data_IF_406083531931
#
_entry.id   IF_406083531931
#
_cell.length_a   1.000
_cell.length_b   1.000
_cell.length_c   1.000
_cell.angle_alpha   90.00
_cell.angle_beta   90.00
_cell.angle_gamma   90.00
#
_symmetry.space_group_name_H-M   'P 1'
#
loop_
_entity.id
_entity.type
_entity.pdbx_description
1 polymer ?
#
# COMPACT_ATOMS: atom_id res chain seq x y z
N UNK A 1 -2.63 -7.09 22.36
CA UNK A 1 -3.38 -5.99 21.89
C UNK A 1 -2.44 -5.10 21.26
N UNK A 2 -2.24 -4.80 20.19
CA UNK A 2 -0.63 -3.88 19.57
C UNK A 2 -0.58 -2.22 20.30
N UNK A 3 -2.15 -1.68 19.84
CA UNK A 3 -2.31 -0.53 20.84
C UNK A 3 -1.42 -0.50 22.15
N UNK A 4 -1.71 -1.41 22.58
CA UNK A 4 -1.17 -1.05 24.78
C UNK A 4 -0.58 -1.24 24.72
N UNK A 5 0.82 -2.38 23.86
CA UNK A 5 2.22 -2.15 23.86
C UNK A 5 2.60 -1.38 23.86
N UNK A 6 2.23 -0.65 22.35
CA UNK A 6 2.71 0.77 21.53
C UNK A 6 2.60 2.00 22.77
N UNK A 7 1.93 1.85 23.59
CA UNK A 7 1.25 3.23 23.95
C UNK A 7 1.94 3.05 25.23
N UNK A 8 2.71 2.36 25.88
CA UNK A 8 3.77 1.61 27.53
C UNK A 8 4.80 2.54 27.02
N UNK A 9 5.54 2.14 25.47
CA UNK A 9 6.77 2.66 25.27
C UNK A 9 6.64 3.90 24.59
N UNK A 10 5.41 4.93 24.68
CA UNK A 10 5.38 6.15 23.68
C UNK A 10 5.40 5.89 22.27
N UNK A 11 4.68 4.70 21.83
CA UNK A 11 4.20 4.57 20.35
C UNK A 11 2.92 5.21 20.09
N UNK A 12 2.13 5.83 19.17
CA UNK A 12 1.19 5.71 18.98
C UNK A 12 0.96 5.21 17.76
N UNK A 13 -0.50 4.22 18.19
CA UNK A 13 -0.90 3.23 17.22
C UNK A 13 -2.11 4.04 16.59
N UNK A 14 -2.07 4.08 15.10
CA UNK A 14 -3.34 5.08 14.08
C UNK A 14 -4.04 3.74 13.89
N UNK A 15 -4.91 3.60 13.77
CA UNK A 15 -6.13 2.66 13.01
C UNK A 15 -6.76 3.16 11.60
N UNK A 16 -6.58 2.49 10.96
CA UNK A 16 -7.05 3.39 9.53
C UNK A 16 -7.67 2.12 9.16
N UNK A 17 -8.81 2.85 7.57
CA UNK A 17 -9.45 1.78 7.04
C UNK A 17 -8.62 1.14 6.15
N UNK A 18 -9.19 0.14 5.56
CA UNK A 18 -8.60 -0.86 4.64
C UNK A 18 -8.60 -0.19 3.09
N UNK A 19 -7.18 -0.40 2.69
CA UNK A 19 -6.80 0.32 1.39
C UNK A 19 -6.31 -0.78 0.23
N UNK A 20 -5.83 -0.78 -0.74
CA UNK A 20 -5.59 -1.40 -1.55
C UNK A 20 -3.40 -0.80 -1.60
N UNK A 21 -2.90 -1.21 -0.64
CA UNK A 21 -1.56 -0.77 0.23
C UNK A 21 -0.53 -2.33 -0.47
N UNK A 22 -1.26 -3.04 -0.70
CA UNK A 22 -0.56 -4.29 -0.92
C UNK A 22 -0.41 -4.58 -2.85
N UNK A 23 -1.19 -3.75 -3.18
CA UNK A 23 -1.12 -3.61 -4.97
C UNK A 23 -0.55 -2.23 -5.13
N UNK A 24 -0.65 -0.90 -4.43
CA UNK A 24 -0.09 0.29 -4.83
C UNK A 24 1.54 0.35 -4.70
N UNK A 25 2.12 0.90 -5.99
CA UNK A 25 3.36 1.07 -5.97
C UNK A 25 3.92 2.36 -5.34
N UNK A 26 4.55 2.28 -4.49
CA UNK A 26 5.40 3.64 -3.83
C UNK A 26 5.61 4.38 -4.82
N UNK A 27 6.69 3.32 -5.76
CA UNK A 27 8.11 4.32 -6.69
C UNK A 27 7.25 4.97 -7.43
N UNK A 28 6.16 4.11 -7.94
CA UNK A 28 5.39 5.06 -8.89
C UNK A 28 4.59 5.86 -8.58
N UNK A 29 4.01 6.17 -7.25
CA UNK A 29 3.21 6.96 -6.44
C UNK A 29 2.10 6.77 -7.10
N UNK A 30 1.58 5.45 -6.97
CA UNK A 30 -0.02 5.21 -7.10
C UNK A 30 -1.06 5.94 -6.31
N UNK A 31 -1.93 5.82 -6.71
CA UNK A 31 -2.92 6.10 -6.19
C UNK A 31 -3.68 5.30 -4.79
N UNK A 32 -3.57 5.69 -3.70
CA UNK A 32 -4.18 4.17 -2.97
C UNK A 32 -5.69 4.75 -2.08
N UNK A 33 -6.51 3.96 -3.10
CA UNK A 33 -8.11 4.02 -2.73
C UNK A 33 -8.44 3.38 -1.45
N UNK A 34 -9.47 4.15 -0.35
CA UNK A 34 -9.87 2.93 0.19
C UNK A 34 -10.67 2.05 0.04
N UNK A 35 -10.60 0.75 -0.07
CA UNK A 35 -11.34 -0.17 -0.46
C UNK A 35 -12.95 -0.19 0.51
N UNK A 36 -13.64 -0.20 -0.39
CA UNK A 36 -15.00 -0.59 0.09
C UNK A 36 -15.60 -1.38 -0.86
N UNK A 37 -16.45 -2.61 0.27
CA UNK A 37 -17.24 -3.93 -0.41
C UNK A 37 -18.06 -3.60 -1.17
N UNK A 38 -17.70 -3.95 -2.68
CA UNK A 38 -19.13 -3.96 -3.45
C UNK A 38 -18.89 -2.67 -4.48
N UNK A 39 -18.17 -2.02 -4.42
CA UNK A 39 -17.53 -1.24 -4.94
C UNK A 39 -16.11 -1.57 -5.80
N UNK A 40 -16.72 -1.07 -7.36
CA UNK A 40 -15.11 -1.58 -8.38
C UNK A 40 -14.43 -0.17 -8.17
N UNK A 41 -13.02 -1.45 -7.72
CA UNK A 41 -12.07 0.02 -8.45
C UNK A 41 -11.53 0.40 -9.35
N UNK A 42 -11.71 1.36 -9.09
CA UNK A 42 -11.21 2.38 -10.88
C UNK A 42 -9.78 2.77 -10.97
N UNK A 43 -8.86 2.78 -9.80
CA UNK A 43 -7.56 2.82 -10.25
C UNK A 43 -6.62 1.66 -10.66
N UNK A 44 -6.13 1.92 -11.63
CA UNK A 44 -5.19 0.95 -12.39
C UNK A 44 -3.52 1.35 -11.50
N UNK A 45 -2.96 0.59 -11.02
CA UNK A 45 -2.05 0.01 -10.27
C UNK A 45 -0.60 0.19 -11.50
N UNK A 46 0.39 0.54 -11.20
CA UNK A 46 1.52 0.71 -12.16
C UNK A 46 2.21 -1.07 -11.97
N UNK A 47 1.87 -1.59 -10.70
CA UNK A 47 2.83 -2.73 -10.15
C UNK A 47 2.13 -3.99 -10.70
N UNK A 48 2.78 -5.55 -11.20
CA UNK A 48 1.94 -6.65 -11.25
C UNK A 48 3.03 -7.30 -9.79
N UNK A 49 2.38 -8.30 -9.49
CA UNK A 49 3.25 -9.13 -8.33
C UNK A 49 3.70 -10.28 -9.37
N UNK A 50 4.67 -10.69 -9.06
CA UNK A 50 5.91 -11.71 -10.09
C UNK A 50 5.37 -12.96 -8.95
N UNK A 51 6.11 -13.10 -7.45
CA UNK A 51 5.88 -13.90 -6.83
C UNK A 51 5.36 -13.51 -5.30
N UNK A 52 5.22 -14.64 -4.38
CA UNK A 52 5.49 -14.41 -2.76
C UNK A 52 6.42 -13.27 -2.65
N UNK A 53 6.04 -12.43 -1.99
CA UNK A 53 7.49 -11.18 -1.63
C UNK A 53 7.60 -10.62 -3.10
N UNK A 54 7.71 -10.34 -4.17
CA UNK A 54 8.01 -9.58 -4.46
C UNK A 54 7.53 -9.06 -6.00
N UNK A 55 6.99 -7.87 -5.87
CA UNK A 55 6.20 -7.00 -6.90
C UNK A 55 7.36 -6.18 -7.59
N UNK A 56 6.93 -6.43 -9.44
CA UNK A 56 7.90 -5.36 -10.22
C UNK A 56 6.88 -4.20 -10.44
N UNK A 57 7.80 -2.72 -10.37
CA UNK A 57 7.41 -1.37 -10.45
C UNK A 57 8.16 -0.87 -12.02
N UNK A 58 7.64 0.07 -12.15
CA UNK A 58 7.37 0.68 -13.52
C UNK A 58 8.89 1.05 -13.78
N UNK A 59 9.60 0.42 -14.25
CA UNK A 59 10.87 1.03 -14.77
C UNK A 59 11.00 2.21 -15.64
N UNK A 60 11.66 3.30 -14.46
CA UNK A 60 11.89 4.83 -15.13
C UNK A 60 13.52 4.60 -15.27
N UNK A 61 12.99 5.04 -16.80
CA UNK A 61 14.37 5.27 -17.25
C UNK A 61 15.39 6.46 -17.36
N UNK A 62 16.30 5.65 -15.95
CA UNK A 62 17.17 6.67 -15.68
C UNK A 62 17.90 6.91 -16.76
N UNK A 63 17.69 8.02 -17.49
CA UNK A 63 18.96 8.83 -18.27
C UNK A 63 19.17 9.63 -17.66
N UNK A 64 20.41 9.55 -16.97
CA UNK A 64 21.43 11.05 -16.26
C UNK A 64 22.74 10.26 -16.48
#
# INVERSE_FOLDING_TARGET
MLSYKAKMVGIDVIITEESYTSKASFIDNDLIPVYKKGEKNQVTFSGKRIKRGMQSYRKHWINQ
#
